data_IF_624408636800
#
_entry.id   IF_624408636800
#
_cell.length_a   1.000
_cell.length_b   1.000
_cell.length_c   1.000
_cell.angle_alpha   90.00
_cell.angle_beta   90.00
_cell.angle_gamma   90.00
#
_symmetry.space_group_name_H-M   'P 1'
#
loop_
_entity.id
_entity.type
_entity.pdbx_description
1 polymer ?
#
# COMPACT_ATOMS: atom_id res chain seq x y z
N UNK A 1 -2.45 10.02 -3.88
CA UNK A 1 -2.17 11.21 -4.74
C UNK A 1 -2.80 11.46 -6.16
N UNK A 2 -3.93 10.34 -5.45
CA UNK A 2 -4.86 9.97 -6.91
C UNK A 2 -6.31 9.72 -6.60
N UNK A 3 -6.61 10.28 -5.13
CA UNK A 3 -8.03 9.94 -4.65
C UNK A 3 -8.51 8.89 -5.34
N UNK A 4 -8.08 7.75 -5.53
CA UNK A 4 -8.48 5.99 -6.16
C UNK A 4 -9.04 5.91 -5.04
N UNK A 5 -10.33 4.71 -5.66
CA UNK A 5 -10.77 3.80 -4.45
C UNK A 5 -9.62 3.13 -4.41
N UNK A 6 -8.83 2.89 -3.19
CA UNK A 6 -8.16 1.79 -2.82
C UNK A 6 -8.04 1.08 -1.99
N UNK A 7 -7.42 -0.11 -1.85
CA UNK A 7 -7.85 -1.18 -0.52
C UNK A 7 -6.11 -0.60 0.68
N UNK A 8 -4.89 -0.03 -0.85
CA UNK A 8 -3.91 -0.23 0.33
C UNK A 8 -3.37 1.56 -0.34
N UNK A 9 -3.03 2.22 -0.36
CA UNK A 9 -1.55 2.93 -0.46
C UNK A 9 -0.35 3.43 0.55
N UNK A 10 0.79 3.16 -0.26
CA UNK A 10 1.83 3.75 0.45
C UNK A 10 2.26 5.24 -0.21
N UNK A 11 2.75 6.23 0.34
CA UNK A 11 3.92 7.25 -0.24
C UNK A 11 4.87 7.47 0.56
N UNK A 12 6.03 7.39 -0.22
CA UNK A 12 7.40 7.26 0.36
C UNK A 12 8.01 8.50 -0.02
N UNK A 13 8.37 9.72 0.63
CA UNK A 13 8.83 10.85 0.42
C UNK A 13 10.83 10.40 0.78
N UNK A 14 11.23 10.63 -0.09
CA UNK A 14 12.86 10.85 -0.24
C UNK A 14 13.43 11.96 -0.60
N UNK A 15 14.10 12.85 0.09
CA UNK A 15 14.96 14.16 -0.29
C UNK A 15 16.48 13.14 -0.14
N UNK A 16 17.02 13.96 -1.17
CA UNK A 16 18.70 14.12 -1.17
C UNK A 16 19.88 14.64 0.02
N UNK A 17 19.94 13.96 0.66
CA UNK A 17 20.71 14.73 1.29
C UNK A 17 21.90 16.11 0.96
N UNK A 18 22.30 16.77 1.65
CA UNK A 18 23.55 17.58 1.28
C UNK A 18 24.20 17.41 0.92
N UNK A 19 25.55 18.02 0.34
CA UNK A 19 26.96 17.34 0.16
C UNK A 19 27.41 16.75 1.15
N UNK A 20 27.40 16.81 2.13
CA UNK A 20 27.99 15.81 3.03
C UNK A 20 27.47 14.70 3.61
N UNK A 21 26.19 14.15 2.99
CA UNK A 21 25.56 12.99 3.11
C UNK A 21 25.18 12.42 1.72
N UNK A 22 25.96 11.50 1.68
CA UNK A 22 25.80 10.91 0.13
C UNK A 22 24.45 9.73 0.16
N UNK A 23 23.19 10.77 -0.15
CA UNK A 23 22.37 9.28 -0.43
C UNK A 23 20.80 10.00 -0.25
N UNK A 24 19.91 9.27 -0.99
CA UNK A 24 18.44 9.59 -0.47
C UNK A 24 18.28 9.30 1.10
N UNK A 25 17.68 10.20 1.77
CA UNK A 25 16.71 10.09 3.03
C UNK A 25 15.57 10.09 3.47
N UNK A 26 14.85 9.02 3.84
CA UNK A 26 13.28 8.93 3.64
C UNK A 26 12.90 9.67 4.73
N UNK A 27 12.11 11.10 4.67
CA UNK A 27 11.55 12.14 5.12
C UNK A 27 9.97 11.52 5.65
N UNK A 28 9.20 10.71 4.66
CA UNK A 28 8.05 10.65 5.26
C UNK A 28 7.63 9.22 4.73
N UNK A 29 6.58 8.24 5.15
CA UNK A 29 6.20 7.38 5.01
C UNK A 29 4.75 6.98 5.16
N UNK A 30 3.47 7.37 4.53
CA UNK A 30 2.22 7.40 4.54
C UNK A 30 1.89 6.26 4.51
N UNK A 31 1.12 5.41 5.15
CA UNK A 31 0.39 4.13 4.68
C UNK A 31 -1.15 4.14 5.76
N UNK A 32 -1.91 3.49 4.77
CA UNK A 32 -3.68 3.25 5.30
C UNK A 32 -3.28 2.11 4.46
N UNK A 33 -4.31 0.70 5.19
CA UNK A 33 -5.07 -0.28 4.77
C UNK A 33 -6.09 -0.83 4.86
N UNK A 34 -7.10 -0.92 4.30
CA UNK A 34 -8.44 -1.68 4.19
C UNK A 34 -8.87 -2.57 4.33
N UNK A 35 -9.26 -3.12 5.30
CA UNK A 35 -10.34 -4.72 4.73
C UNK A 35 -10.74 -4.23 3.16
N UNK A 36 -10.47 -5.65 2.47
CA UNK A 36 -10.62 -6.07 1.08
C UNK A 36 -11.12 -7.16 0.72
N UNK A 37 -12.00 -7.67 -0.54
CA UNK A 37 -11.93 -9.21 -0.56
C UNK A 37 -11.05 -9.33 -1.83
N UNK A 38 -10.06 -10.54 -1.54
CA UNK A 38 -9.82 -11.26 -2.65
C UNK A 38 -10.54 -12.40 -3.42
N UNK A 39 -10.89 -12.51 -4.73
CA UNK A 39 -11.60 -13.60 -5.33
C UNK A 39 -10.67 -14.55 -6.11
N UNK A 40 -10.96 -15.97 -6.08
CA UNK A 40 -10.50 -16.71 -6.91
C UNK A 40 -12.16 -18.10 -7.51
N UNK A 41 -11.24 -18.69 -7.93
CA UNK A 41 -11.61 -19.95 -8.51
C UNK A 41 -12.53 -20.40 -7.68
N UNK A 42 -12.67 -20.17 -6.09
CA UNK A 42 -13.23 -21.24 -5.17
C UNK A 42 -13.82 -20.57 -4.40
N UNK A 43 -13.09 -18.84 -4.11
CA UNK A 43 -14.47 -18.57 -2.74
C UNK A 43 -14.06 -17.04 -2.79
N UNK A 44 -14.80 -16.28 -2.27
CA UNK A 44 -13.96 -14.89 -1.94
C UNK A 44 -13.80 -14.87 0.06
N UNK A 45 -12.16 -14.57 -0.12
CA UNK A 45 -11.95 -14.57 0.81
C UNK A 45 -11.48 -13.08 1.59
N UNK A 46 -11.96 -12.63 2.59
CA UNK A 46 -11.78 -11.29 3.74
C UNK A 46 -10.05 -11.58 3.95
N UNK A 47 -9.29 -10.04 3.42
CA UNK A 47 -8.06 -9.80 3.95
C UNK A 47 -8.12 -9.16 4.76
N UNK A 48 -7.68 -9.22 6.50
CA UNK A 48 -7.64 -8.15 7.46
C UNK A 48 -6.33 -8.04 8.06
N UNK A 49 -5.71 -6.58 7.34
CA UNK A 49 -4.50 -6.40 7.77
C UNK A 49 -4.03 -6.09 9.07
N UNK A 50 -4.18 -6.93 9.93
CA UNK A 50 -3.19 -6.66 11.04
C UNK A 50 -2.06 -6.88 10.39
N UNK A 51 -0.88 -5.62 10.78
CA UNK A 51 0.56 -5.37 10.64
C UNK A 51 0.72 -6.45 9.67
N UNK A 52 0.31 -5.81 8.17
CA UNK A 52 1.24 -6.19 7.08
C UNK A 52 2.53 -5.94 6.29
N UNK A 53 3.06 -7.25 5.84
CA UNK A 53 4.36 -6.54 5.14
C UNK A 53 3.84 -6.61 3.81
N UNK A 54 4.21 -5.06 3.04
CA UNK A 54 3.36 -5.43 1.99
C UNK A 54 4.71 -4.68 0.55
N UNK A 55 4.66 -5.29 -0.37
CA UNK A 55 5.62 -5.60 -1.23
C UNK A 55 5.13 -5.10 -2.69
N UNK A 56 4.98 -3.58 -3.09
CA UNK A 56 4.31 -2.99 -4.58
C UNK A 56 5.17 -2.70 -5.19
N UNK A 57 5.07 -2.85 -6.56
CA UNK A 57 5.14 -2.20 -7.42
C UNK A 57 5.01 -0.82 -7.69
N UNK A 58 6.34 0.12 -7.64
CA UNK A 58 5.92 2.15 -7.51
C UNK A 58 5.24 1.90 -8.63
N UNK A 59 4.16 2.49 -8.59
CA UNK A 59 2.80 3.02 -9.69
C UNK A 59 3.56 4.77 -9.83
N UNK A 60 4.37 5.07 -9.31
CA UNK A 60 4.57 6.56 -9.69
C UNK A 60 5.77 7.19 -8.84
N UNK A 61 6.48 7.62 -9.47
CA UNK A 61 7.89 7.62 -8.95
C UNK A 61 8.33 8.93 -10.08
N UNK A 62 8.14 10.32 -9.30
CA UNK A 62 8.88 11.67 -9.43
C UNK A 62 10.09 11.58 -8.75
N UNK A 63 11.02 11.65 -10.02
CA UNK A 63 12.52 11.87 -9.78
C UNK A 63 12.92 13.45 -9.64
N UNK A 64 13.67 14.22 -8.98
CA UNK A 64 14.20 15.61 -9.30
C UNK A 64 14.60 15.65 -10.77
N UNK A 65 13.87 16.67 -11.61
CA UNK A 65 14.72 17.53 -12.61
C UNK A 65 15.59 18.60 -12.52
N UNK A 66 17.23 17.78 -11.96
CA UNK A 66 17.42 18.93 -11.54
C UNK A 66 18.10 20.60 -12.31
N UNK A 67 17.31 21.57 -11.98
CA UNK A 67 17.16 22.95 -12.56
C UNK A 67 15.55 22.59 -13.37
N UNK A 68 14.78 22.44 -13.34
CA UNK A 68 13.06 22.50 -13.54
C UNK A 68 12.61 22.38 -12.11
N UNK A 69 11.51 23.61 -12.89
CA UNK A 69 10.61 24.02 -11.86
C UNK A 69 9.71 22.93 -11.81
N UNK A 70 9.46 22.59 -10.16
CA UNK A 70 8.59 21.38 -10.10
C UNK A 70 7.64 21.31 -10.42
N UNK A 71 6.45 20.13 -10.46
CA UNK A 71 5.24 19.93 -11.01
C UNK A 71 4.25 20.63 -9.82
N UNK A 72 3.62 21.29 -10.06
CA UNK A 72 2.70 21.56 -8.96
C UNK A 72 1.75 20.86 -8.46
N UNK A 73 1.65 19.04 -8.98
CA UNK A 73 0.98 17.98 -8.10
C UNK A 73 2.17 17.98 -7.02
N UNK A 74 3.11 17.82 -7.20
CA UNK A 74 4.22 17.90 -5.80
C UNK A 74 4.61 18.90 -4.73
N UNK A 75 4.03 19.73 -5.06
CA UNK A 75 4.01 20.90 -4.04
C UNK A 75 2.20 20.51 -3.12
N UNK A 76 1.55 20.50 -3.56
CA UNK A 76 0.27 20.28 -3.28
C UNK A 76 0.19 18.94 -2.37
N UNK A 77 0.78 17.51 -2.67
CA UNK A 77 1.02 16.96 -1.58
C UNK A 77 1.41 17.37 -0.03
N UNK A 78 2.98 17.49 -1.04
CA UNK A 78 3.82 18.14 0.28
C UNK A 78 3.38 19.17 1.69
N UNK A 79 2.69 20.14 0.57
CA UNK A 79 1.20 20.99 1.67
C UNK A 79 0.43 20.04 2.18
N UNK A 80 -0.31 19.03 1.87
CA UNK A 80 -1.42 17.74 2.86
C UNK A 80 -0.28 17.00 3.53
N UNK A 81 0.94 17.44 3.80
CA UNK A 81 2.12 16.59 4.78
C UNK A 81 2.53 17.28 5.57
N UNK A 82 1.61 17.78 6.71
CA UNK A 82 2.27 18.98 7.63
C UNK A 82 3.27 18.96 8.42
N UNK A 83 3.52 17.62 8.73
CA UNK A 83 4.71 16.94 9.60
C UNK A 83 5.93 16.97 8.34
N UNK A 84 5.88 17.06 7.02
CA UNK A 84 7.06 16.78 6.38
C UNK A 84 8.29 18.14 6.45
N UNK A 85 9.26 18.19 7.06
CA UNK A 85 9.79 19.21 6.97
C UNK A 85 11.13 18.57 5.64
N UNK A 86 11.36 19.87 4.82
CA UNK A 86 12.20 19.05 3.18
C UNK A 86 13.43 20.40 3.54
N UNK A 87 14.15 20.39 3.41
CA UNK A 87 15.47 21.01 3.31
C UNK A 87 15.77 21.75 2.13
N UNK A 88 15.55 21.16 1.28
CA UNK A 88 15.95 21.32 -0.59
C UNK A 88 14.64 20.72 -1.35
N UNK A 89 13.47 21.33 -1.50
CA UNK A 89 12.36 21.27 -2.10
C UNK A 89 12.81 20.65 -3.73
N UNK A 90 13.90 20.78 -4.40
CA UNK A 90 14.17 20.50 -5.42
C UNK A 90 15.00 19.40 -5.31
N UNK A 91 15.23 18.61 -4.41
CA UNK A 91 16.18 17.35 -4.35
C UNK A 91 14.95 16.05 -3.73
N UNK A 92 14.12 16.55 -3.99
CA UNK A 92 12.92 15.22 -3.47
C UNK A 92 12.40 14.23 -4.46
N UNK A 93 12.69 12.66 -4.04
CA UNK A 93 11.82 11.76 -5.07
C UNK A 93 10.65 11.35 -4.24
N UNK A 94 9.07 11.38 -4.85
CA UNK A 94 8.14 10.91 -4.36
C UNK A 94 7.76 9.56 -4.98
N UNK A 95 7.42 8.50 -3.91
CA UNK A 95 6.90 7.45 -5.06
C UNK A 95 5.66 7.06 -4.24
N UNK A 96 4.83 6.45 -4.89
CA UNK A 96 3.63 6.44 -4.63
C UNK A 96 3.37 4.61 -4.96
N UNK A 97 2.76 3.54 -4.03
CA UNK A 97 2.17 2.63 -4.67
C UNK A 97 1.18 2.34 -3.96
N UNK A 98 0.23 2.03 -5.33
CA UNK A 98 -1.78 1.93 -4.36
C UNK A 98 -1.80 0.14 -4.72
N UNK A 99 -2.74 -0.26 -3.92
CA UNK A 99 -3.81 -1.52 -4.51
C UNK A 99 -5.37 -1.03 -4.60
N UNK A 100 -5.44 -1.77 -5.92
CA UNK A 100 -7.06 -0.90 -6.44
C UNK A 100 -7.53 -2.03 -6.57
N UNK A 101 -9.00 -1.77 -7.03
CA UNK A 101 -10.04 -3.22 -7.34
C UNK A 101 -9.86 -3.43 -8.71
N UNK A 102 -9.68 -4.77 -8.95
CA UNK A 102 -9.53 -5.54 -9.84
C UNK A 102 -7.66 -5.97 -10.27
N UNK A 103 -7.19 -5.34 -9.73
CA UNK A 103 -5.86 -6.23 -9.52
C UNK A 103 -5.87 -7.90 -9.16
N UNK A 104 -4.53 -8.62 -9.78
CA UNK A 104 -4.12 -9.89 -8.93
C UNK A 104 -3.37 -9.31 -8.04
N UNK A 105 -3.43 -9.56 -7.22
CA UNK A 105 -2.51 -9.85 -5.84
C UNK A 105 -1.90 -11.47 -5.63
N UNK A 106 -1.06 -11.21 -4.84
CA UNK A 106 -0.59 -12.47 -3.75
C UNK A 106 -0.69 -12.28 -2.53
N UNK A 107 -1.32 -13.14 -1.81
CA UNK A 107 -1.36 -12.94 -0.45
C UNK A 107 -1.20 -14.36 0.66
N UNK A 108 -0.34 -13.87 1.29
CA UNK A 108 0.39 -15.16 2.63
C UNK A 108 0.13 -14.72 3.87
N UNK A 109 -0.91 -15.36 5.03
CA UNK A 109 -0.94 -15.47 5.85
C UNK A 109 -1.78 -16.41 6.47
N UNK A 110 -1.83 -16.04 8.18
CA UNK A 110 -2.75 -17.45 8.89
C UNK A 110 -4.24 -17.01 8.07
N UNK A 111 -5.01 -17.83 8.33
CA UNK A 111 -5.98 -17.96 7.55
C UNK A 111 -6.89 -18.53 9.02
N UNK A 112 -8.21 -17.83 8.90
CA UNK A 112 -9.60 -18.58 9.84
C UNK A 112 -10.80 -18.50 9.42
N UNK A 113 -11.63 -19.71 9.16
CA UNK A 113 -13.28 -19.59 8.99
C UNK A 113 -13.72 -18.40 9.83
N UNK A 114 -14.71 -17.88 9.83
CA UNK A 114 -15.77 -17.12 9.92
C UNK A 114 -17.18 -17.47 9.48
N UNK A 115 -18.33 -16.74 10.35
CA UNK A 115 -19.26 -16.72 9.66
C UNK A 115 -19.14 -15.65 8.79
N UNK A 116 -20.15 -16.38 7.24
CA UNK A 116 -20.46 -15.28 6.48
C UNK A 116 -22.08 -14.50 6.82
N UNK A 117 -21.54 -13.52 7.59
CA UNK A 117 -23.45 -12.73 7.87
C UNK A 117 -24.36 -12.28 6.64
N UNK A 118 -23.61 -12.95 5.64
CA UNK A 118 -24.30 -12.03 4.50
C UNK A 118 -24.98 -13.65 3.72
N UNK A 119 -24.97 -13.94 4.56
CA UNK A 119 -25.51 -15.90 3.83
C UNK A 119 -26.42 -16.57 4.58
N UNK A 120 -27.54 -15.75 5.21
CA UNK A 120 -28.41 -16.44 6.04
C UNK A 120 -29.47 -17.08 5.82
N UNK A 121 -29.09 -18.23 5.39
CA UNK A 121 -29.63 -19.74 5.26
C UNK A 121 -29.93 -20.35 6.20
N UNK A 122 -31.02 -20.95 6.66
CA UNK A 122 -31.34 -21.63 8.15
C UNK A 122 -30.68 -22.62 8.02
N UNK A 123 -29.94 -23.40 7.47
CA UNK A 123 -29.37 -24.86 7.58
C UNK A 123 -27.31 -25.07 7.31
N UNK A 124 -26.88 -24.62 6.62
CA UNK A 124 -25.49 -24.00 6.47
C UNK A 124 -25.04 -22.94 6.33
N UNK A 125 -24.70 -22.25 7.58
CA UNK A 125 -24.46 -21.12 7.84
C UNK A 125 -22.84 -20.62 6.69
N UNK A 126 -23.23 -20.20 5.37
CA UNK A 126 -21.86 -19.96 5.39
C UNK A 126 -20.83 -19.66 5.66
N UNK A 127 -19.71 -19.78 5.32
CA UNK A 127 -18.32 -19.52 5.96
C UNK A 127 -17.59 -18.73 5.26
N UNK A 128 -17.03 -17.80 5.65
CA UNK A 128 -15.90 -16.83 4.72
C UNK A 128 -14.44 -17.04 5.45
N UNK A 129 -13.53 -17.37 4.39
CA UNK A 129 -12.23 -17.69 4.73
C UNK A 129 -11.36 -15.56 5.22
N UNK A 130 -10.93 -15.86 6.25
CA UNK A 130 -10.01 -14.41 6.49
C UNK A 130 -8.86 -14.85 6.29
N UNK A 131 -7.84 -14.09 5.70
CA UNK A 131 -6.82 -13.92 6.12
C UNK A 131 -6.07 -12.90 6.35
N UNK A 132 -5.07 -13.00 7.77
CA UNK A 132 -4.19 -12.03 8.11
C UNK A 132 -3.25 -12.24 9.04
N UNK A 133 -2.79 -11.32 9.52
CA UNK A 133 -1.11 -11.95 10.69
C UNK A 133 -1.97 -12.67 11.51
N UNK A 134 -0.86 -13.32 12.40
CA UNK A 134 -1.07 -14.18 13.61
C UNK A 134 -0.15 -13.89 14.46
N UNK A 135 -0.32 -14.38 14.84
CA UNK A 135 0.88 -14.32 16.60
C UNK A 135 2.32 -15.03 16.27
N UNK A 136 1.99 -16.07 14.97
CA UNK A 136 3.20 -16.75 14.59
C UNK A 136 4.09 -16.17 13.50
N UNK A 137 3.44 -14.97 12.87
CA UNK A 137 3.83 -14.19 11.67
C UNK A 137 3.29 -12.99 10.94
N UNK A 138 3.84 -12.41 10.01
CA UNK A 138 3.41 -11.32 9.46
C UNK A 138 2.31 -11.59 8.40
N UNK A 139 1.65 -10.75 8.01
CA UNK A 139 0.88 -11.23 6.35
C UNK A 139 1.60 -10.44 5.25
N UNK A 140 1.87 -11.21 4.76
CA UNK A 140 2.90 -10.97 3.32
C UNK A 140 1.64 -10.41 2.09
N UNK A 141 2.07 -9.37 1.43
CA UNK A 141 1.02 -9.01 0.40
C UNK A 141 1.89 -8.12 -0.84
N UNK A 142 1.87 -8.91 -1.89
CA UNK A 142 2.11 -8.29 -3.25
C UNK A 142 1.50 -8.12 -4.30
N UNK A 143 1.50 -7.42 -4.97
CA UNK A 143 1.35 -7.29 -6.48
C UNK A 143 1.78 -7.68 -7.86
N UNK A 144 3.46 -7.93 -7.40
CA UNK A 144 4.31 -9.24 -8.65
C UNK A 144 3.59 -9.94 -8.37
N UNK A 145 3.63 -10.68 -9.86
CA UNK A 145 3.10 -12.11 -10.06
C UNK A 145 4.08 -12.69 -9.86
N UNK A 146 4.42 -13.92 -9.40
CA UNK A 146 5.42 -14.77 -8.58
C UNK A 146 5.43 -15.96 -10.31
N UNK A 147 6.09 -15.43 -10.96
CA UNK A 147 6.79 -16.31 -11.93
C UNK A 147 7.00 -18.18 -11.50
N UNK A 148 6.08 -18.83 -11.59
CA UNK A 148 6.85 -20.23 -11.20
C UNK A 148 7.52 -20.95 -11.94
#
# INVERSE_FOLDING_TARGET
>A
MSGRQCAYYEVTVEEFGPPDGVGWVTRHVGREMKDFFVRDSTARARVCPSSPTVMLDIDEKVVPQFFKKRPPSVQRLLDQLPDVTIDDPECVCIREGVLEAGETITVMGGCYWEADEAQHMYRDMGRRLVIGATDEGDMFLSDRKIKR
#
